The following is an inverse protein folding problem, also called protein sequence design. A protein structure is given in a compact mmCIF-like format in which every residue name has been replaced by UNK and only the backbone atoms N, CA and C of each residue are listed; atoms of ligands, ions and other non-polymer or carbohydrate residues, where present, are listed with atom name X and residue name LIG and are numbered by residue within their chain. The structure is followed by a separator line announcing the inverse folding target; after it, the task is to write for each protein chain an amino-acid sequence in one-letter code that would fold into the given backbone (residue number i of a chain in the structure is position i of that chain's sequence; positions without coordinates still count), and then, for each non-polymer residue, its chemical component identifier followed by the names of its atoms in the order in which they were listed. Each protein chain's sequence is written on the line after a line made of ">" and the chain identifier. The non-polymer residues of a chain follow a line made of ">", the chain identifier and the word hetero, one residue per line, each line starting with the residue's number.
data_IF_984502987910
#
_entry.id   IF_984502987910
#
_cell.length_a   1.000
_cell.length_b   1.000
_cell.length_c   1.000
_cell.angle_alpha   90.00
_cell.angle_beta   90.00
_cell.angle_gamma   90.00
#
_symmetry.space_group_name_H-M   'P 1'
#
loop_
_entity.id
_entity.type
_entity.pdbx_description
1 polymer ?
#
# COMPACT_ATOMS: atom_id res chain seq x y z
N UNK A 1 5.50 -52.45 -16.54
CA UNK A 1 5.97 -50.86 -16.14
C UNK A 1 5.54 -50.75 -14.72
N UNK A 2 6.21 -51.04 -13.62
CA UNK A 2 5.88 -50.65 -12.17
C UNK A 2 7.16 -50.09 -11.47
N UNK A 3 7.15 -49.04 -11.40
CA UNK A 3 8.48 -48.34 -10.61
C UNK A 3 7.80 -48.77 -9.13
N UNK A 4 9.15 -49.34 -8.37
CA UNK A 4 9.20 -49.03 -7.04
C UNK A 4 9.66 -47.86 -6.46
N UNK A 5 9.10 -47.80 -4.94
CA UNK A 5 10.31 -47.34 -4.24
C UNK A 5 10.52 -47.94 -3.14
N UNK A 6 12.33 -48.19 -3.11
CA UNK A 6 12.63 -48.98 -1.78
C UNK A 6 12.46 -48.06 -0.89
N UNK A 7 11.82 -48.49 0.45
CA UNK A 7 12.68 -47.44 2.03
C UNK A 7 14.02 -47.86 2.22
N UNK A 8 14.54 -46.54 2.33
CA UNK A 8 15.92 -46.52 2.85
C UNK A 8 15.90 -46.33 4.33
N UNK A 9 15.71 -47.10 5.16
CA UNK A 9 16.07 -46.96 6.42
C UNK A 9 17.49 -46.61 6.44
N UNK A 10 18.07 -45.09 7.01
CA UNK A 10 19.39 -44.98 7.29
C UNK A 10 19.66 -45.00 8.77
N UNK A 11 20.69 -45.34 9.07
CA UNK A 11 20.89 -45.96 10.93
C UNK A 11 21.53 -44.37 11.27
N UNK A 12 21.38 -44.26 12.71
CA UNK A 12 22.52 -43.63 13.23
C UNK A 12 22.84 -44.12 14.33
N UNK A 13 24.45 -44.02 14.41
CA UNK A 13 24.98 -45.30 14.76
C UNK A 13 25.18 -45.37 16.60
N UNK A 14 25.25 -46.50 17.06
CA UNK A 14 25.03 -46.52 18.86
C UNK A 14 26.22 -45.71 19.10
N UNK A 15 26.10 -44.72 19.92
CA UNK A 15 26.74 -44.62 20.93
C UNK A 15 27.02 -44.95 21.90
N UNK A 16 27.68 -46.19 22.20
CA UNK A 16 28.10 -46.77 24.05
C UNK A 16 29.51 -46.16 24.57
N UNK A 17 28.81 -45.50 25.25
CA UNK A 17 29.71 -44.70 26.20
C UNK A 17 28.75 -45.44 28.10
N UNK A 18 30.19 -46.20 28.62
CA UNK A 18 29.82 -46.71 30.07
C UNK A 18 29.86 -45.46 31.02
N UNK A 19 28.86 -46.13 31.60
CA UNK A 19 28.55 -45.08 32.89
C UNK A 19 29.34 -44.01 33.75
N UNK A 20 28.79 -42.54 33.35
CA UNK A 20 29.50 -41.49 34.25
C UNK A 20 28.33 -41.04 35.25
N UNK A 21 28.32 -41.46 36.26
CA UNK A 21 27.89 -41.19 37.65
C UNK A 21 27.63 -39.20 37.70
N UNK A 22 27.64 -38.61 36.95
CA UNK A 22 27.96 -37.30 36.64
C UNK A 22 26.25 -37.02 35.14
N UNK A 23 25.49 -38.12 34.96
CA UNK A 23 24.36 -37.59 34.23
C UNK A 23 23.59 -36.83 34.42
N UNK A 24 23.77 -34.90 34.21
CA UNK A 24 22.79 -34.37 33.97
C UNK A 24 21.03 -34.51 33.79
N UNK A 25 20.16 -34.44 34.41
CA UNK A 25 19.09 -34.98 34.24
C UNK A 25 18.44 -34.40 32.94
N UNK A 26 17.91 -35.66 31.67
CA UNK A 26 17.32 -35.11 30.74
C UNK A 26 16.62 -33.86 30.72
N UNK A 27 16.66 -32.99 30.42
CA UNK A 27 16.08 -31.48 30.15
C UNK A 27 14.76 -31.68 30.61
N UNK A 28 14.07 -31.48 30.95
CA UNK A 28 12.18 -31.57 30.99
C UNK A 28 12.03 -30.67 29.72
N UNK A 29 11.34 -31.48 28.87
CA UNK A 29 10.96 -30.97 27.42
C UNK A 29 10.22 -29.41 27.49
N UNK A 30 10.62 -28.18 27.33
CA UNK A 30 10.37 -26.70 27.55
C UNK A 30 8.93 -27.00 27.48
N UNK A 31 8.19 -26.63 28.48
CA UNK A 31 6.97 -26.57 28.45
C UNK A 31 6.01 -25.25 27.51
N UNK A 32 6.73 -25.12 26.12
CA UNK A 32 6.39 -23.70 25.48
C UNK A 32 5.04 -24.29 24.16
N UNK A 33 4.38 -25.59 24.35
CA UNK A 33 3.46 -26.64 23.87
C UNK A 33 1.98 -26.90 24.50
N UNK A 34 1.73 -25.49 25.47
CA UNK A 34 0.47 -25.81 26.27
C UNK A 34 -1.11 -26.25 25.20
N UNK A 35 -1.06 -25.70 24.39
CA UNK A 35 -2.12 -26.39 23.03
C UNK A 35 -2.06 -27.62 22.33
N UNK A 36 -1.17 -28.27 22.26
CA UNK A 36 -1.09 -28.66 20.88
C UNK A 36 -1.41 -30.57 21.52
N UNK A 37 -1.23 -30.98 22.77
CA UNK A 37 -1.29 -32.51 23.28
C UNK A 37 -2.64 -32.38 24.52
N UNK A 38 -3.30 -32.26 24.76
CA UNK A 38 -4.22 -32.10 25.34
C UNK A 38 -5.08 -32.91 25.07
N UNK A 39 -5.04 -34.73 25.43
CA UNK A 39 -6.12 -34.86 25.84
C UNK A 39 -7.31 -34.23 26.50
N UNK A 40 -8.73 -34.50 25.99
CA UNK A 40 -9.84 -33.53 26.91
C UNK A 40 -9.44 -34.21 28.63
N UNK A 41 -8.87 -33.73 29.37
CA UNK A 41 -8.88 -34.26 30.33
C UNK A 41 -9.65 -33.53 31.70
N UNK A 42 -10.56 -34.25 32.02
CA UNK A 42 -11.74 -33.42 32.89
C UNK A 42 -11.57 -32.73 33.92
N UNK A 43 -10.05 -33.27 33.97
CA UNK A 43 -9.27 -32.57 35.45
C UNK A 43 -8.64 -31.62 35.03
N UNK A 44 -8.20 -30.21 35.30
CA UNK A 44 -7.14 -29.14 34.79
C UNK A 44 -6.00 -29.34 35.57
N UNK A 45 -4.71 -29.74 35.10
CA UNK A 45 -3.59 -29.31 35.51
C UNK A 45 -3.14 -27.50 36.37
N UNK A 46 -3.24 -27.64 37.43
CA UNK A 46 -2.80 -26.55 37.95
C UNK A 46 -1.38 -26.20 38.10
N UNK A 47 -1.24 -24.81 37.50
CA UNK A 47 0.33 -24.52 38.07
C UNK A 47 0.22 -24.12 39.60
N UNK A 48 1.31 -24.43 39.90
CA UNK A 48 1.54 -24.69 41.34
C UNK A 48 1.39 -22.79 41.84
N UNK A 49 0.11 -23.03 42.57
CA UNK A 49 -0.23 -21.12 42.83
C UNK A 49 -1.42 -20.37 42.10
N UNK A 50 -1.54 -21.59 41.01
CA UNK A 50 -2.75 -20.52 40.21
C UNK A 50 -4.24 -21.14 40.87
N UNK A 51 -5.39 -20.13 41.24
CA UNK A 51 -6.74 -20.55 41.76
C UNK A 51 -7.51 -21.06 40.48
N UNK A 52 -7.54 -20.53 39.32
CA UNK A 52 -7.91 -21.00 38.45
C UNK A 52 -7.37 -21.47 36.52
N UNK A 53 -7.75 -22.33 36.22
CA UNK A 53 -6.66 -23.04 35.13
C UNK A 53 -7.75 -22.53 33.92
N UNK A 54 -6.71 -21.65 33.36
CA UNK A 54 -6.96 -21.29 32.00
C UNK A 54 -7.15 -22.28 30.72
N UNK A 55 -7.86 -22.79 30.69
CA UNK A 55 -8.37 -23.64 29.36
C UNK A 55 -8.85 -22.90 28.76
N UNK A 56 -8.28 -23.01 27.58
CA UNK A 56 -8.76 -22.78 26.23
C UNK A 56 -9.68 -23.06 25.47
N UNK A 57 -10.95 -22.56 25.75
CA UNK A 57 -12.16 -23.09 25.57
C UNK A 57 -12.42 -23.22 23.78
N UNK A 58 -12.71 -23.96 23.35
CA UNK A 58 -12.67 -23.99 21.84
C UNK A 58 -13.85 -23.77 21.52
N UNK A 59 -14.02 -23.02 19.76
CA UNK A 59 -15.15 -21.92 19.95
C UNK A 59 -16.17 -23.49 19.28
N UNK A 60 -17.51 -22.82 19.27
CA UNK A 60 -18.39 -23.62 18.82
C UNK A 60 -18.30 -23.39 17.77
N UNK A 61 -19.31 -24.42 17.09
CA UNK A 61 -20.17 -23.78 15.58
C UNK A 61 -20.60 -22.64 15.21
N UNK A 62 -21.06 -22.06 16.03
CA UNK A 62 -22.18 -20.90 15.97
C UNK A 62 -20.99 -19.90 15.59
N UNK A 63 -19.58 -19.74 16.91
CA UNK A 63 -18.91 -18.73 16.91
C UNK A 63 -18.01 -19.15 15.72
N UNK A 64 -17.68 -19.69 15.54
CA UNK A 64 -17.07 -20.11 14.09
C UNK A 64 -17.41 -19.67 12.90
N UNK A 65 -18.74 -19.86 12.57
CA UNK A 65 -19.58 -19.02 11.43
C UNK A 65 -19.76 -17.77 11.79
N UNK A 66 -19.74 -17.24 12.97
CA UNK A 66 -19.80 -16.12 13.48
C UNK A 66 -18.42 -14.98 12.30
N UNK A 67 -17.14 -16.13 13.05
CA UNK A 67 -16.30 -15.34 12.39
C UNK A 67 -15.74 -15.45 11.34
N UNK A 68 -16.18 -16.64 10.06
CA UNK A 68 -16.21 -16.43 8.76
C UNK A 68 -17.28 -15.93 8.59
N UNK A 69 -18.20 -15.02 8.96
CA UNK A 69 -19.07 -13.89 8.32
C UNK A 69 -18.41 -13.23 8.51
N UNK A 70 -18.09 -12.24 9.51
CA UNK A 70 -17.61 -11.19 10.01
C UNK A 70 -16.17 -11.06 8.84
N UNK A 71 -15.53 -12.27 8.84
CA UNK A 71 -14.54 -12.20 7.82
C UNK A 71 -14.84 -12.24 6.64
N UNK A 72 -15.97 -12.80 6.20
CA UNK A 72 -16.17 -12.62 4.43
C UNK A 72 -16.81 -11.20 4.37
N UNK A 73 -17.54 -10.69 5.39
CA UNK A 73 -17.91 -9.36 5.63
C UNK A 73 -16.61 -8.37 5.55
N UNK A 74 -16.04 -8.23 6.00
CA UNK A 74 -14.52 -7.55 5.92
C UNK A 74 -14.03 -7.58 4.62
N UNK A 75 -13.62 -8.82 3.87
CA UNK A 75 -13.15 -9.15 2.59
C UNK A 75 -14.28 -8.21 1.66
N UNK A 76 -15.26 -8.46 1.74
CA UNK A 76 -16.15 -7.78 0.54
C UNK A 76 -15.96 -6.40 0.48
N UNK A 77 -15.95 -5.87 1.82
CA UNK A 77 -15.64 -4.17 1.92
C UNK A 77 -14.20 -3.82 1.63
N UNK A 78 -13.26 -4.77 1.26
CA UNK A 78 -11.23 -4.69 0.97
C UNK A 78 -10.99 -4.22 2.51
N UNK A 79 -11.45 -4.33 3.72
CA UNK A 79 -10.67 -4.21 4.79
C UNK A 79 -10.08 -5.07 5.66
N UNK A 80 -9.64 -5.00 6.12
CA UNK A 80 -8.12 -5.72 7.28
C UNK A 80 -9.46 -6.54 7.74
N UNK A 81 -9.58 -8.29 7.83
CA UNK A 81 -10.17 -9.04 9.24
C UNK A 81 -9.43 -8.89 10.32
N UNK A 82 -8.36 -8.44 10.56
CA UNK A 82 -7.10 -7.57 11.69
C UNK A 82 -7.60 -6.53 12.15
N UNK A 83 -8.13 -5.92 11.37
CA UNK A 83 -8.48 -4.43 11.60
C UNK A 83 -10.07 -4.48 12.50
N UNK A 84 -10.18 -4.87 13.22
CA UNK A 84 -11.79 -5.05 13.33
C UNK A 84 -12.06 -3.95 14.43
N UNK A 85 -11.55 -2.52 14.56
CA UNK A 85 -11.58 -1.58 15.17
C UNK A 85 -11.63 -0.56 14.33
N UNK A 86 -11.26 -0.71 12.60
CA UNK A 86 -11.36 0.70 12.04
C UNK A 86 -10.63 1.55 12.02
N UNK A 87 -9.32 1.46 12.88
CA UNK A 87 -8.49 2.55 13.21
C UNK A 87 -7.83 3.62 12.47
N UNK A 88 -7.27 2.16 11.86
CA UNK A 88 -6.33 3.05 10.33
C UNK A 88 -6.19 2.11 9.31
N UNK A 89 -6.62 2.23 8.16
CA UNK A 89 -6.39 2.05 6.87
C UNK A 89 -6.13 2.35 5.94
N UNK A 90 -4.63 2.21 4.83
CA UNK A 90 -4.48 2.93 3.54
C UNK A 90 -4.84 2.09 2.70
N UNK A 91 -5.22 1.89 1.90
CA UNK A 91 -4.95 1.45 0.09
C UNK A 91 -4.58 2.53 -1.04
N UNK A 92 -2.80 2.17 -1.17
CA UNK A 92 -1.86 2.78 -2.00
C UNK A 92 -2.73 2.31 -3.60
N UNK A 93 -2.74 3.60 -4.20
CA UNK A 93 -3.00 3.84 -5.69
C UNK A 93 -2.08 4.98 -6.22
N UNK A 94 -0.40 5.25 -5.83
CA UNK A 94 0.02 5.68 -6.48
C UNK A 94 0.36 5.71 -7.79
N UNK A 95 0.72 4.34 -7.85
CA UNK A 95 0.92 3.94 -9.29
C UNK A 95 0.02 4.22 -10.48
N UNK A 96 -1.51 4.08 -9.70
CA UNK A 96 -2.73 4.13 -10.71
C UNK A 96 -2.35 6.10 -10.60
N UNK A 97 -2.39 6.54 -9.94
CA UNK A 97 -2.46 7.87 -10.11
C UNK A 97 -1.36 8.73 -10.99
N UNK A 98 -0.18 8.20 -11.15
CA UNK A 98 1.07 8.67 -11.45
C UNK A 98 1.06 8.33 -13.46
N UNK A 99 -0.20 6.80 -13.66
CA UNK A 99 -0.41 6.66 -15.02
C UNK A 99 -0.93 7.26 -15.24
N UNK A 100 -2.26 7.88 -14.24
CA UNK A 100 -3.94 8.90 -14.78
C UNK A 100 -3.39 10.11 -15.20
N UNK A 101 -1.88 10.82 -14.47
CA UNK A 101 -1.52 12.30 -14.72
C UNK A 101 -0.66 12.24 -16.25
N UNK A 102 -0.18 11.51 -15.97
CA UNK A 102 0.55 10.99 -17.42
C UNK A 102 -0.44 10.80 -18.42
N UNK A 103 -1.68 10.74 -18.36
CA UNK A 103 -2.61 10.34 -19.37
C UNK A 103 -2.88 11.79 -19.69
N UNK A 104 -3.50 12.49 -18.84
CA UNK A 104 -4.52 13.72 -18.67
C UNK A 104 -4.05 14.95 -19.14
N UNK A 105 -2.79 15.02 -17.94
CA UNK A 105 -1.74 16.58 -18.08
C UNK A 105 -1.67 16.60 -19.66
N UNK A 106 -1.35 15.77 -20.95
CA UNK A 106 -0.55 16.51 -22.10
C UNK A 106 -1.82 16.45 -22.33
N UNK A 107 -2.90 16.45 -22.34
CA UNK A 107 -4.11 16.59 -22.53
C UNK A 107 -4.43 17.95 -22.85
N UNK A 108 -4.20 18.66 -22.00
CA UNK A 108 -4.23 19.74 -21.22
C UNK A 108 -4.48 20.97 -22.99
N UNK A 109 -5.56 21.50 -23.63
CA UNK A 109 -5.08 22.66 -24.31
C UNK A 109 -4.51 24.06 -23.79
N UNK A 110 -3.51 24.90 -23.90
CA UNK A 110 -3.04 26.13 -23.67
C UNK A 110 -4.39 27.11 -24.29
N UNK A 111 -4.62 28.00 -23.29
CA UNK A 111 -5.98 28.66 -23.62
C UNK A 111 -5.91 30.29 -24.89
N UNK A 112 -4.44 30.04 -25.19
CA UNK A 112 -4.38 31.10 -26.39
C UNK A 112 -3.38 29.71 -27.45
N UNK A 113 -3.30 28.66 -27.10
CA UNK A 113 -2.85 27.76 -27.90
C UNK A 113 -1.77 28.09 -28.63
N UNK A 114 -0.73 28.29 -27.93
CA UNK A 114 0.52 28.91 -28.05
C UNK A 114 1.74 27.66 -28.05
N UNK A 115 1.25 26.51 -27.16
CA UNK A 115 1.90 25.57 -26.64
C UNK A 115 1.35 24.34 -26.70
N UNK A 116 2.36 23.15 -26.97
CA UNK A 116 1.36 22.06 -26.89
C UNK A 116 2.01 21.05 -26.15
N UNK A 117 1.47 20.72 -25.51
CA UNK A 117 1.98 19.74 -23.99
C UNK A 117 2.48 18.35 -24.67
N UNK A 118 3.94 17.86 -24.17
CA UNK A 118 4.63 16.37 -24.38
C UNK A 118 3.72 15.55 -23.26
N UNK A 119 4.50 14.51 -23.07
CA UNK A 119 4.59 13.72 -22.06
C UNK A 119 4.99 14.06 -20.90
N UNK A 120 4.54 13.63 -19.69
CA UNK A 120 5.03 14.16 -18.32
C UNK A 120 6.80 12.77 -18.60
N UNK A 121 7.56 13.91 -18.02
CA UNK A 121 8.80 14.00 -18.10
C UNK A 121 9.18 13.06 -16.59
N UNK A 122 8.97 13.66 -15.95
CA UNK A 122 9.10 12.88 -14.37
C UNK A 122 8.14 13.55 -13.26
N UNK A 123 7.54 12.32 -12.17
CA UNK A 123 6.60 12.85 -11.06
C UNK A 123 7.64 12.10 -10.00
N UNK A 124 7.80 13.42 -9.20
CA UNK A 124 8.34 13.33 -8.23
C UNK A 124 8.21 12.92 -6.86
N UNK A 125 8.02 12.47 -6.34
CA UNK A 125 7.06 11.91 -4.66
C UNK A 125 5.71 11.57 -4.90
N UNK A 126 5.31 11.52 -5.72
CA UNK A 126 4.08 10.69 -5.45
C UNK A 126 3.31 10.02 -4.36
N UNK A 127 2.25 10.31 -3.75
CA UNK A 127 1.43 9.88 -2.98
C UNK A 127 0.09 9.90 -3.25
N UNK A 128 -0.47 8.69 -3.46
CA UNK A 128 -1.95 8.69 -3.58
C UNK A 128 -2.50 7.41 -2.95
N UNK A 129 -3.53 7.91 -1.98
CA UNK A 129 -4.30 6.50 -1.03
C UNK A 129 -5.37 6.81 -0.72
N UNK A 130 -6.13 6.09 -0.94
CA UNK A 130 -7.57 5.79 0.17
C UNK A 130 -7.17 5.44 1.96
N UNK A 131 -7.41 6.24 2.64
CA UNK A 131 -7.15 6.19 3.79
C UNK A 131 -8.67 6.49 4.32
N UNK A 132 -8.42 5.34 5.13
CA UNK A 132 -10.21 4.46 5.91
C UNK A 132 -9.91 5.32 7.39
N UNK A 133 -10.02 5.93 7.88
CA UNK A 133 -10.81 6.09 9.48
C UNK A 133 -11.65 6.16 10.04
N UNK A 134 -11.63 5.33 10.95
CA UNK A 134 -13.26 4.77 11.64
C UNK A 134 -14.43 4.66 11.07
N UNK A 135 -14.39 4.21 9.51
CA UNK A 135 -15.17 3.94 8.56
C UNK A 135 -15.30 5.14 7.94
N UNK A 136 -15.08 5.99 7.97
CA UNK A 136 -14.55 7.39 6.95
C UNK A 136 -13.76 7.24 5.91
N UNK A 137 -13.84 7.16 4.51
CA UNK A 137 -13.08 7.18 3.57
C UNK A 137 -12.70 8.65 3.46
N UNK A 138 -11.22 9.24 3.29
CA UNK A 138 -10.58 10.34 2.52
C UNK A 138 -9.39 9.73 1.42
N UNK A 139 -9.92 10.59 0.49
CA UNK A 139 -8.90 10.08 -0.90
C UNK A 139 -7.96 11.25 -0.48
N UNK A 140 -6.79 11.02 -1.00
CA UNK A 140 -5.35 11.82 -0.64
C UNK A 140 -4.36 11.73 -2.10
N UNK A 141 -4.12 13.04 -2.19
CA UNK A 141 -3.05 12.88 -3.41
C UNK A 141 -1.97 14.08 -2.81
N UNK A 142 -1.03 13.75 -2.81
CA UNK A 142 0.68 14.98 -2.22
C UNK A 142 1.53 14.47 -3.53
N UNK A 143 1.79 15.17 -4.46
CA UNK A 143 2.82 15.22 -5.03
C UNK A 143 4.04 16.37 -4.68
N UNK A 144 5.32 16.40 -4.69
CA UNK A 144 5.85 17.79 -4.70
C UNK A 144 6.14 18.20 -6.39
N UNK A 145 6.31 17.43 -6.99
CA UNK A 145 6.92 18.22 -7.92
C UNK A 145 6.28 17.24 -9.87
N UNK A 146 5.74 17.68 -10.57
CA UNK A 146 5.63 17.24 -12.18
C UNK A 146 6.43 18.01 -12.58
N UNK A 147 7.02 17.62 -13.58
CA UNK A 147 8.21 17.83 -14.63
C UNK A 147 7.08 17.42 -16.37
N UNK A 148 6.38 18.69 -16.82
CA UNK A 148 5.34 18.76 -17.92
C UNK A 148 6.54 18.98 -19.12
N UNK A 149 6.34 18.20 -20.10
CA UNK A 149 7.37 18.71 -21.24
C UNK A 149 6.20 19.73 -22.18
N UNK A 150 6.58 20.87 -23.15
CA UNK A 150 5.86 21.82 -23.89
C UNK A 150 6.95 22.35 -24.94
N UNK A 151 6.29 22.53 -26.28
CA UNK A 151 6.88 22.69 -27.33
C UNK A 151 5.90 23.38 -27.76
N UNK A 152 6.48 24.95 -28.79
CA UNK A 152 5.55 25.77 -29.96
C UNK A 152 5.80 24.62 -30.93
N UNK A 153 4.46 25.50 -31.53
CA UNK A 153 4.44 24.71 -33.01
C UNK A 153 5.25 25.36 -33.89
N UNK A 154 6.19 24.29 -34.68
CA UNK A 154 7.36 24.42 -35.84
C UNK A 154 8.16 24.32 -34.47
N UNK A 155 8.21 24.09 -33.18
CA UNK A 155 9.86 24.00 -32.40
C UNK A 155 10.56 25.12 -32.40
N UNK A 156 9.66 26.35 -32.67
CA UNK A 156 10.47 27.17 -32.17
C UNK A 156 11.41 27.57 -31.00
N UNK A 157 9.90 27.39 -29.98
CA UNK A 157 10.30 27.21 -28.46
C UNK A 157 10.11 25.61 -27.97
N UNK A 158 11.08 25.39 -26.93
CA UNK A 158 10.39 24.13 -26.01
C UNK A 158 10.96 24.24 -24.44
N UNK A 159 10.45 23.45 -23.74
CA UNK A 159 10.60 23.37 -22.14
C UNK A 159 10.22 22.42 -21.83
N UNK A 160 9.76 22.68 -20.29
CA UNK A 160 9.27 21.87 -19.26
C UNK A 160 8.44 23.06 -18.13
N UNK A 161 6.83 22.31 -17.92
CA UNK A 161 6.50 23.05 -16.74
C UNK A 161 6.45 22.35 -15.45
N UNK A 162 6.97 23.12 -14.28
CA UNK A 162 7.46 22.30 -12.80
C UNK A 162 5.98 23.16 -12.64
N UNK A 163 5.22 22.05 -12.36
CA UNK A 163 4.03 21.86 -11.10
C UNK A 163 4.41 21.47 -9.69
N UNK A 164 4.47 22.16 -8.95
CA UNK A 164 4.62 21.96 -7.39
C UNK A 164 3.63 22.42 -6.37
N UNK A 165 3.70 21.44 -4.99
CA UNK A 165 3.15 21.96 -4.13
C UNK A 165 1.44 21.70 -4.65
N UNK A 166 1.81 20.05 -5.17
CA UNK A 166 0.03 19.71 -5.26
C UNK A 166 -0.56 18.22 -4.08
N UNK A 167 -1.34 18.99 -3.25
CA UNK A 167 -2.22 18.30 -2.31
C UNK A 167 -3.53 18.62 -2.48
N UNK A 168 -3.99 17.23 -2.28
CA UNK A 168 -5.44 17.42 -2.16
C UNK A 168 -5.86 18.08 -1.53
N UNK A 169 -5.37 18.22 -0.02
CA UNK A 169 -5.95 19.42 1.09
C UNK A 169 -5.78 20.99 0.66
N UNK A 170 -4.75 21.50 -0.29
CA UNK A 170 -4.29 22.97 -0.70
C UNK A 170 -4.30 22.90 -1.92
N UNK A 171 -5.04 22.36 -2.86
CA UNK A 171 -5.26 23.01 -4.60
C UNK A 171 -4.64 24.07 -5.03
N UNK A 172 -5.30 24.63 -4.04
CA UNK A 172 -5.10 26.50 -4.43
C UNK A 172 -3.80 26.71 -3.88
N UNK A 173 -3.04 26.41 -3.96
CA UNK A 173 -1.50 26.74 -3.43
C UNK A 173 -0.69 25.64 -4.38
N UNK A 174 -0.85 25.01 -5.31
CA UNK A 174 -0.16 24.47 -6.54
C UNK A 174 0.86 26.01 -7.40
N UNK A 175 1.97 25.47 -7.67
CA UNK A 175 2.74 26.37 -8.11
C UNK A 175 3.37 26.11 -9.43
N UNK A 176 3.11 26.84 -10.40
CA UNK A 176 3.51 26.83 -11.59
C UNK A 176 5.23 27.41 -11.75
N UNK A 177 5.96 26.61 -12.64
CA UNK A 177 7.59 27.90 -13.08
C UNK A 177 7.36 26.95 -14.02
N UNK A 178 7.82 28.02 -14.82
CA UNK A 178 7.91 27.76 -16.41
C UNK A 178 9.60 27.77 -16.40
N UNK A 179 10.04 26.35 -17.00
CA UNK A 179 11.89 26.27 -17.75
C UNK A 179 11.65 26.31 -19.34
N UNK A 180 12.48 26.77 -19.51
CA UNK A 180 12.74 27.27 -21.06
C UNK A 180 13.66 26.56 -21.43
N UNK A 181 13.90 25.60 -22.60
CA UNK A 181 15.08 24.72 -22.41
C UNK A 181 15.69 25.52 -24.16
N UNK A 182 14.69 26.21 -25.01
CA UNK A 182 15.14 26.99 -26.20
C UNK A 182 14.04 28.12 -26.58
N UNK A 183 14.63 29.07 -26.20
CA UNK A 183 14.06 30.29 -26.31
C UNK A 183 13.40 30.64 -27.72
N UNK A 184 12.15 31.12 -28.06
CA UNK A 184 11.14 31.72 -29.10
C UNK A 184 11.37 33.13 -28.84
N UNK A 185 10.88 34.02 -29.94
CA UNK A 185 10.37 35.26 -30.01
C UNK A 185 9.65 35.58 -29.00
N UNK A 186 8.87 35.05 -28.92
CA UNK A 186 7.90 35.43 -27.85
C UNK A 186 7.72 34.62 -26.49
N UNK A 187 9.02 34.72 -25.97
CA UNK A 187 8.96 34.22 -24.50
C UNK A 187 7.91 34.70 -23.62
N UNK A 188 7.63 35.70 -23.42
CA UNK A 188 6.91 36.39 -22.21
C UNK A 188 5.33 36.33 -22.39
N UNK A 189 5.35 35.56 -23.95
CA UNK A 189 4.04 35.63 -24.25
C UNK A 189 3.19 34.20 -23.67
N UNK A 190 4.71 33.34 -24.45
CA UNK A 190 4.75 31.93 -24.23
C UNK A 190 4.24 31.74 -22.67
N UNK A 191 4.98 32.26 -21.73
CA UNK A 191 5.13 32.37 -20.11
C UNK A 191 3.93 32.51 -19.39
N UNK A 192 3.16 33.61 -20.16
CA UNK A 192 1.65 34.00 -19.98
C UNK A 192 0.82 33.18 -19.66
N UNK A 193 0.48 32.29 -21.30
CA UNK A 193 -0.30 31.36 -21.65
C UNK A 193 -0.12 30.23 -20.64
N UNK A 194 1.45 29.36 -20.37
CA UNK A 194 1.42 28.61 -19.36
C UNK A 194 1.18 28.93 -18.22
N UNK A 195 1.24 30.15 -17.91
CA UNK A 195 0.62 29.95 -16.26
C UNK A 195 -0.86 30.46 -16.04
N UNK A 196 -1.34 31.02 -17.21
CA UNK A 196 -2.79 31.13 -17.56
C UNK A 196 -3.64 29.36 -17.79
N UNK A 197 -2.64 28.50 -17.62
CA UNK A 197 -3.14 26.89 -17.96
C UNK A 197 -3.55 26.80 -16.37
N UNK A 198 -3.23 27.06 -15.18
CA UNK A 198 -3.23 26.84 -13.74
C UNK A 198 -4.45 26.21 -13.63
N UNK A 199 -5.88 26.74 -13.83
CA UNK A 199 -7.67 26.46 -13.66
C UNK A 199 -7.34 24.86 -14.70
N UNK A 200 -6.76 24.81 -15.71
CA UNK A 200 -7.10 23.54 -16.38
C UNK A 200 -6.33 22.04 -15.51
N UNK A 201 -4.86 22.80 -15.01
CA UNK A 201 -3.92 22.05 -14.33
C UNK A 201 -5.02 21.50 -12.91
N UNK A 202 -5.69 22.28 -12.38
CA UNK A 202 -6.63 22.47 -11.30
C UNK A 202 -7.67 21.26 -11.22
N UNK A 203 -8.16 21.62 -12.15
CA UNK A 203 -9.50 20.54 -12.85
C UNK A 203 -9.18 19.56 -13.14
N UNK A 204 -8.10 19.14 -13.78
CA UNK A 204 -7.86 17.55 -13.83
C UNK A 204 -7.25 16.76 -12.93
N UNK A 205 -6.34 17.81 -11.64
CA UNK A 205 -6.42 17.41 -10.55
C UNK A 205 -7.10 16.61 -9.62
N UNK A 206 -8.07 17.37 -9.69
CA UNK A 206 -9.44 17.75 -8.68
C UNK A 206 -10.55 16.47 -9.57
N UNK A 207 -10.21 16.14 -10.95
CA UNK A 207 -11.10 15.25 -11.44
C UNK A 207 -10.46 13.24 -11.56
N UNK A 208 -9.04 13.39 -11.09
CA UNK A 208 -7.86 12.69 -10.35
C UNK A 208 -8.35 12.53 -9.00
N UNK A 209 -8.79 13.19 -8.34
CA UNK A 209 -9.27 12.76 -6.52
C UNK A 209 -10.20 12.38 -6.70
N UNK A 210 -11.31 13.12 -7.60
CA UNK A 210 -12.77 12.68 -7.85
C UNK A 210 -12.52 11.27 -8.11
N UNK A 211 -11.63 10.63 -9.21
CA UNK A 211 -11.80 9.51 -9.76
C UNK A 211 -11.07 8.45 -8.50
N UNK A 212 -10.47 8.71 -7.63
CA UNK A 212 -9.54 8.22 -7.02
C UNK A 212 -10.88 8.05 -5.58
N UNK A 213 -11.65 8.90 -5.52
CA UNK A 213 -12.52 8.67 -4.45
C UNK A 213 -13.64 7.71 -4.73
N UNK A 214 -13.68 7.32 -6.18
CA UNK A 214 -14.43 6.14 -6.64
C UNK A 214 -14.05 4.64 -6.76
N UNK A 215 -12.86 5.25 -6.47
CA UNK A 215 -12.09 3.59 -6.28
C UNK A 215 -12.29 3.09 -5.28
#
# INVERSE_FOLDING_TARGET
>A
MTMAAVSQSSTNPEDTSEGNANARPLAEKSSYYYAHNQVRSDSPKTLVGATEIYNHKALDAEQVAELERQASQTLESGHSSWNKGGTWEEKDYTKWAEQRLKELLPKIASPKGLVTFKEVSSIDDCHAANVFSRGKKKSVIEIEKIKLGWKVEGGEAKGKLEITEVSSSALSELHLSVKVDKAGNNQAEIDADLKACKPAILDVINAIVEELASK
#
